data_IF_711530955284
#
_entry.id   IF_711530955284
#
_cell.length_a   1.000
_cell.length_b   1.000
_cell.length_c   1.000
_cell.angle_alpha   90.00
_cell.angle_beta   90.00
_cell.angle_gamma   90.00
#
_symmetry.space_group_name_H-M   'P 1'
#
loop_
_entity.id
_entity.type
_entity.pdbx_description
1 polymer ?
#
# COMPACT_ATOMS: atom_id res chain seq x y z
N UNK A 1 0.19 -32.96 -15.50
CA UNK A 1 1.09 -33.18 -14.17
C UNK A 1 0.14 -31.69 -13.30
N UNK A 2 0.46 -32.70 -12.28
CA UNK A 2 -0.53 -31.34 -11.15
C UNK A 2 0.35 -29.86 -11.46
N UNK A 3 -0.08 -28.78 -11.57
CA UNK A 3 0.40 -27.30 -11.27
C UNK A 3 0.76 -27.48 -9.98
N UNK A 4 1.84 -26.26 -9.66
CA UNK A 4 2.15 -25.89 -8.55
C UNK A 4 0.88 -24.56 -8.26
N UNK A 5 0.70 -25.05 -7.18
CA UNK A 5 -0.24 -23.98 -6.59
C UNK A 5 0.40 -22.48 -5.87
N UNK A 6 -0.09 -21.31 -6.53
CA UNK A 6 0.84 -20.02 -6.14
C UNK A 6 -0.16 -19.21 -5.05
N UNK A 7 -0.34 -19.31 -4.08
CA UNK A 7 -1.53 -18.25 -2.96
C UNK A 7 -0.81 -16.54 -3.34
N UNK A 8 -1.77 -16.16 -3.64
CA UNK A 8 -1.57 -14.88 -3.93
C UNK A 8 -2.30 -13.90 -2.86
N UNK A 9 -1.68 -12.95 -2.17
CA UNK A 9 -2.51 -12.41 -1.40
C UNK A 9 -2.25 -10.91 -1.73
N UNK A 10 -3.40 -10.43 -1.66
CA UNK A 10 -3.95 -8.71 -2.53
C UNK A 10 -5.18 -8.02 -1.52
N UNK A 11 -5.20 -7.07 -1.76
CA UNK A 11 -6.19 -6.66 -0.56
C UNK A 11 -7.47 -5.97 -1.95
N UNK A 12 -8.76 -5.94 -1.68
CA UNK A 12 -10.23 -6.11 -2.07
C UNK A 12 -10.41 -4.45 -2.45
N UNK A 13 -9.50 -4.09 -2.91
CA UNK A 13 -9.32 -2.59 -3.67
C UNK A 13 -9.00 -2.41 -5.20
N UNK A 14 -9.65 -1.50 -5.59
CA UNK A 14 -9.84 -1.70 -7.12
C UNK A 14 -8.45 -1.59 -7.98
N UNK A 15 -7.47 -1.09 -7.52
CA UNK A 15 -6.30 -0.40 -7.91
C UNK A 15 -5.70 -2.35 -7.98
N UNK A 16 -5.64 -2.94 -6.26
CA UNK A 16 -4.64 -4.36 -6.76
C UNK A 16 -6.19 -5.20 -7.29
N UNK A 17 -7.27 -5.51 -7.34
CA UNK A 17 -8.11 -6.18 -8.68
C UNK A 17 -7.50 -5.48 -10.00
N UNK A 18 -7.25 -4.74 -10.46
CA UNK A 18 -6.82 -3.73 -11.88
C UNK A 18 -5.57 -4.74 -12.05
N UNK A 19 -4.62 -4.43 -11.13
CA UNK A 19 -3.50 -5.25 -11.34
C UNK A 19 -3.33 -6.72 -11.42
N UNK A 20 -4.02 -7.52 -10.83
CA UNK A 20 -3.85 -8.84 -10.51
C UNK A 20 -5.35 -9.13 -12.31
N UNK A 21 -5.46 -8.35 -12.51
CA UNK A 21 -6.60 -8.96 -13.78
C UNK A 21 -6.22 -9.81 -14.25
N UNK A 22 -5.25 -10.09 -14.69
CA UNK A 22 -5.20 -10.83 -16.39
C UNK A 22 -4.83 -12.51 -15.21
N UNK A 23 -4.23 -12.29 -14.41
CA UNK A 23 -4.19 -13.70 -13.61
C UNK A 23 -5.57 -14.25 -13.31
N UNK A 24 -6.02 -13.57 -12.46
CA UNK A 24 -7.19 -13.96 -12.18
C UNK A 24 -8.42 -14.53 -12.77
N UNK A 25 -8.27 -13.74 -14.25
CA UNK A 25 -9.50 -14.08 -15.14
C UNK A 25 -8.88 -14.78 -16.62
N UNK A 26 -7.39 -15.67 -15.78
CA UNK A 26 -7.21 -16.81 -16.77
C UNK A 26 -6.28 -16.11 -18.23
N UNK A 27 -6.00 -14.64 -18.27
CA UNK A 27 -5.62 -14.17 -19.38
C UNK A 27 -4.44 -14.68 -19.82
N UNK A 28 -3.54 -15.22 -19.24
CA UNK A 28 -2.73 -15.61 -19.30
C UNK A 28 -2.14 -16.83 -19.25
N UNK A 29 -1.10 -17.30 -19.86
CA UNK A 29 -0.76 -18.87 -20.12
C UNK A 29 0.07 -18.36 -18.69
N UNK A 30 -0.11 -19.47 -17.39
CA UNK A 30 0.42 -19.44 -16.50
C UNK A 30 1.51 -20.73 -16.28
N UNK A 31 1.49 -21.38 -17.25
CA UNK A 31 2.46 -22.63 -17.60
C UNK A 31 2.05 -23.60 -16.42
N UNK A 32 3.00 -24.05 -15.46
CA UNK A 32 2.91 -24.94 -14.31
C UNK A 32 2.29 -24.59 -13.08
N UNK A 33 2.01 -23.23 -13.25
CA UNK A 33 1.35 -22.32 -12.15
C UNK A 33 0.25 -22.24 -11.77
N UNK A 34 -0.50 -22.68 -10.67
CA UNK A 34 -2.16 -21.82 -10.75
C UNK A 34 -2.36 -20.66 -9.65
N UNK A 35 -2.57 -19.85 -9.72
CA UNK A 35 -2.81 -19.21 -8.93
C UNK A 35 -4.19 -18.85 -8.45
N UNK A 36 -3.72 -18.57 -6.91
CA UNK A 36 -5.32 -18.97 -6.11
C UNK A 36 -5.24 -17.64 -5.08
N UNK A 37 -6.36 -16.69 -5.54
CA UNK A 37 -6.41 -15.42 -5.09
C UNK A 37 -7.10 -15.11 -3.79
N UNK A 38 -6.24 -14.81 -2.61
CA UNK A 38 -7.29 -14.11 -1.47
C UNK A 38 -7.35 -12.96 -0.83
N UNK A 39 -8.76 -12.57 -0.87
CA UNK A 39 -8.52 -11.02 -0.88
C UNK A 39 -8.83 -10.70 0.49
N UNK A 40 -8.03 -9.96 1.24
CA UNK A 40 -8.11 -9.38 2.86
C UNK A 40 -7.10 -8.17 2.66
N UNK A 41 -7.78 -7.41 3.91
CA UNK A 41 -6.75 -6.35 3.89
C UNK A 41 -5.46 -6.30 4.19
N UNK A 42 -4.56 -5.04 3.98
CA UNK A 42 -3.08 -5.10 3.91
C UNK A 42 -2.48 -5.33 5.25
N UNK A 43 -3.52 -4.77 6.21
CA UNK A 43 -2.81 -5.18 7.55
C UNK A 43 -2.77 -6.82 8.27
N UNK A 44 -3.91 -7.45 7.70
CA UNK A 44 -4.15 -8.48 7.52
C UNK A 44 -3.02 -9.15 6.98
N UNK A 45 -2.97 -9.24 5.75
CA UNK A 45 -1.62 -9.31 4.70
C UNK A 45 -0.42 -9.16 5.59
N UNK A 46 -0.39 -7.99 6.00
CA UNK A 46 1.09 -7.90 6.82
C UNK A 46 1.87 -8.66 7.87
N UNK A 47 0.50 -9.00 8.47
CA UNK A 47 0.31 -10.21 9.91
C UNK A 47 0.84 -11.03 9.66
N UNK A 48 -0.11 -12.01 8.17
CA UNK A 48 -0.14 -13.33 7.47
C UNK A 48 1.71 -13.08 7.31
N UNK A 49 2.34 -12.29 6.38
CA UNK A 49 3.40 -12.47 5.92
C UNK A 49 4.08 -12.86 7.00
N UNK A 50 4.16 -12.54 8.05
CA UNK A 50 5.08 -13.17 9.40
C UNK A 50 5.15 -14.67 9.70
N UNK A 51 4.44 -15.55 9.10
CA UNK A 51 4.09 -16.98 9.23
C UNK A 51 4.35 -17.36 8.09
N UNK A 52 4.55 -16.62 6.73
CA UNK A 52 4.93 -17.10 5.05
C UNK A 52 3.78 -17.59 5.14
N UNK A 53 2.45 -17.72 4.88
CA UNK A 53 1.52 -18.21 4.65
C UNK A 53 1.28 -18.32 3.34
N UNK A 54 1.46 -17.32 2.44
CA UNK A 54 1.30 -16.70 0.81
C UNK A 54 2.94 -16.96 0.25
N UNK A 55 2.62 -17.50 -1.13
CA UNK A 55 3.78 -17.76 -2.19
C UNK A 55 3.98 -16.31 -2.37
N UNK A 56 3.04 -15.38 -3.22
CA UNK A 56 3.00 -14.09 -3.33
C UNK A 56 2.12 -13.06 -2.38
N UNK A 57 1.91 -12.15 -1.92
CA UNK A 57 1.65 -10.79 -1.28
C UNK A 57 1.64 -9.54 -1.46
N UNK A 58 0.83 -8.91 -1.34
CA UNK A 58 0.60 -7.73 -1.16
C UNK A 58 1.30 -7.37 0.24
N UNK A 59 2.37 -6.46 0.29
CA UNK A 59 2.79 -6.23 1.87
C UNK A 59 2.99 -4.57 1.91
N UNK A 60 2.96 -3.74 2.62
CA UNK A 60 3.18 -2.42 2.97
C UNK A 60 4.78 -2.92 3.09
N UNK A 61 5.40 -1.65 2.86
CA UNK A 61 7.17 -1.44 3.04
C UNK A 61 7.39 -1.01 4.19
N UNK A 62 6.66 -0.73 5.16
CA UNK A 62 6.77 -0.49 6.79
C UNK A 62 6.77 -2.10 6.91
N UNK A 63 5.54 -3.36 6.88
CA UNK A 63 5.97 -4.27 6.98
C UNK A 63 7.30 -5.15 6.83
N UNK A 64 7.58 -4.70 5.63
CA UNK A 64 8.70 -5.37 4.22
C UNK A 64 9.87 -5.23 5.60
N UNK A 65 10.38 -4.23 6.60
CA UNK A 65 11.18 -4.14 7.07
C UNK A 65 11.22 -5.44 8.26
N UNK A 66 10.43 -5.77 8.54
CA UNK A 66 10.22 -7.36 9.58
C UNK A 66 10.36 -8.88 8.74
N UNK A 67 10.42 -8.35 7.48
CA UNK A 67 10.23 -9.48 6.65
C UNK A 67 11.13 -9.77 5.53
N UNK A 68 12.09 -9.36 5.37
CA UNK A 68 13.01 -9.33 4.74
C UNK A 68 13.75 -10.59 4.85
N UNK A 69 13.79 -11.63 5.83
CA UNK A 69 14.42 -12.63 6.25
C UNK A 69 13.41 -14.05 5.18
N UNK A 70 12.11 -13.54 5.42
CA UNK A 70 10.90 -14.33 4.48
C UNK A 70 10.89 -14.21 3.30
N UNK A 71 10.38 -12.42 3.04
CA UNK A 71 10.15 -12.84 1.30
C UNK A 71 11.21 -11.62 1.01
N UNK A 72 11.68 -11.48 -0.46
CA UNK A 72 11.91 -10.98 -1.33
C UNK A 72 10.93 -9.57 -1.80
N UNK A 73 11.49 -8.60 -2.26
CA UNK A 73 10.30 -7.43 -3.37
C UNK A 73 10.39 -7.58 -4.87
N UNK A 74 9.54 -8.15 -5.36
CA UNK A 74 9.18 -7.86 -6.57
C UNK A 74 8.86 -6.41 -6.93
N UNK A 75 10.06 -6.28 -8.37
CA UNK A 75 10.67 -4.97 -8.79
C UNK A 75 9.56 -4.85 -9.94
N UNK A 76 8.20 -5.27 -9.65
CA UNK A 76 6.86 -4.61 -10.07
C UNK A 76 6.00 -4.81 -9.19
N UNK A 77 5.03 -4.60 -9.24
CA UNK A 77 3.39 -4.27 -8.28
C UNK A 77 3.69 -3.54 -7.32
N UNK A 78 3.99 -2.41 -7.84
CA UNK A 78 4.36 -1.58 -5.87
C UNK A 78 3.00 -0.48 -6.16
N UNK A 79 2.78 -0.13 -5.52
CA UNK A 79 1.95 1.02 -5.13
C UNK A 79 2.94 2.48 -4.66
N UNK A 80 2.95 3.23 -5.35
CA UNK A 80 3.97 4.73 -5.38
C UNK A 80 2.78 6.04 -5.40
N UNK A 81 3.06 6.79 -4.41
CA UNK A 81 2.80 8.00 -4.24
C UNK A 81 3.64 8.91 -4.99
N UNK A 82 3.30 9.59 -6.12
CA UNK A 82 3.95 10.26 -6.37
C UNK A 82 3.45 11.67 -6.55
N UNK A 83 3.68 12.58 -5.31
CA UNK A 83 3.03 13.63 -4.77
C UNK A 83 1.55 13.85 -4.48
N UNK A 84 1.14 12.56 -3.64
CA UNK A 84 -0.13 11.86 -3.35
C UNK A 84 0.23 10.92 -2.54
N UNK A 85 -0.59 10.56 -1.87
CA UNK A 85 -0.63 9.58 -0.69
C UNK A 85 -1.45 9.45 0.45
N UNK A 86 -1.73 8.59 1.62
CA UNK A 86 -2.12 8.65 2.31
C UNK A 86 -2.49 9.97 3.32
N UNK A 87 -3.95 10.37 3.40
CA UNK A 87 -4.24 11.43 3.85
C UNK A 87 -4.38 11.53 5.26
N UNK A 88 -3.87 12.50 5.96
CA UNK A 88 -4.73 12.98 7.90
C UNK A 88 -5.83 14.31 7.39
N UNK A 89 -6.81 13.26 7.61
CA UNK A 89 -7.96 14.19 8.00
C UNK A 89 -8.72 14.50 9.03
N UNK A 90 -9.48 15.64 9.23
CA UNK A 90 -10.25 16.20 10.57
C UNK A 90 -11.48 16.49 10.21
N UNK A 91 -12.53 16.42 11.10
CA UNK A 91 -13.42 17.30 11.38
C UNK A 91 -14.11 17.79 12.16
N UNK A 92 -13.00 19.28 12.72
CA UNK A 92 -12.74 19.85 13.45
C UNK A 92 -11.71 20.98 12.89
N UNK A 93 -10.89 21.27 14.36
CA UNK A 93 -10.06 22.90 14.42
C UNK A 93 -8.38 22.19 14.39
N UNK A 94 -7.56 21.23 13.82
CA UNK A 94 -6.53 21.16 13.95
C UNK A 94 -5.25 22.01 14.13
N UNK A 95 -5.51 23.37 13.28
CA UNK A 95 -4.30 24.20 13.55
C UNK A 95 -4.31 25.11 14.48
N UNK A 96 -5.87 25.14 15.54
CA UNK A 96 -5.98 26.00 16.27
C UNK A 96 -5.65 25.32 17.78
N UNK A 97 -5.39 24.22 17.63
CA UNK A 97 -5.42 23.57 18.79
C UNK A 97 -3.69 23.59 19.19
N UNK A 98 -3.35 23.78 20.34
CA UNK A 98 -1.88 23.35 21.34
C UNK A 98 -1.38 21.89 20.33
N UNK A 99 0.01 22.26 20.28
CA UNK A 99 0.24 21.12 19.65
C UNK A 99 0.78 19.71 20.93
N UNK A 100 0.60 20.48 21.98
CA UNK A 100 0.95 19.70 23.14
C UNK A 100 -0.32 18.80 23.51
N UNK A 101 -1.79 19.29 23.22
CA UNK A 101 -3.13 18.84 23.49
C UNK A 101 -3.55 17.63 23.07
N UNK A 102 -3.76 16.73 24.36
CA UNK A 102 -3.75 15.16 24.06
C UNK A 102 -4.52 15.00 22.65
N UNK A 103 -4.16 14.25 21.85
CA UNK A 103 -5.26 13.67 20.65
C UNK A 103 -5.00 12.70 19.79
N UNK A 104 -6.28 11.99 20.16
CA UNK A 104 -6.63 10.92 19.10
C UNK A 104 -7.04 10.74 17.30
N UNK A 105 -6.06 9.75 17.01
CA UNK A 105 -6.06 9.60 16.22
C UNK A 105 -6.51 8.36 15.02
N UNK A 106 -7.54 8.05 14.32
CA UNK A 106 -7.40 6.69 14.05
C UNK A 106 -6.76 6.13 13.10
N UNK A 107 -5.77 5.17 12.97
CA UNK A 107 -5.31 4.60 12.21
C UNK A 107 -5.54 2.90 11.61
N UNK A 108 -5.03 2.78 10.29
CA UNK A 108 -5.92 1.84 9.37
C UNK A 108 -4.55 0.18 10.11
N UNK A 109 -3.76 0.83 10.32
CA UNK A 109 -2.73 -0.69 11.09
C UNK A 109 -1.57 0.08 11.42
N UNK A 110 -0.48 -0.87 12.43
CA UNK A 110 0.39 -0.01 12.74
C UNK A 110 1.45 -1.01 11.77
N UNK A 111 1.37 -2.18 10.69
CA UNK A 111 2.34 -2.22 10.08
C UNK A 111 2.21 -1.80 9.04
N UNK A 112 1.07 -0.70 8.34
CA UNK A 112 0.88 0.23 7.49
C UNK A 112 1.80 1.03 7.09
N UNK A 113 2.41 1.49 5.79
CA UNK A 113 3.38 2.71 5.17
C UNK A 113 2.83 3.75 6.05
N UNK A 114 1.43 4.14 6.19
CA UNK A 114 0.62 5.10 6.03
C UNK A 114 0.78 5.46 7.92
N UNK A 115 1.35 4.20 8.06
CA UNK A 115 1.34 4.58 9.67
C UNK A 115 2.78 5.13 10.25
N UNK A 116 3.43 4.68 9.78
CA UNK A 116 5.45 5.03 9.63
C UNK A 116 4.94 6.22 8.95
N UNK A 117 4.68 6.84 7.84
CA UNK A 117 4.52 8.25 7.51
C UNK A 117 4.23 9.13 8.42
N UNK A 118 2.92 8.45 8.90
CA UNK A 118 2.50 9.69 9.78
C UNK A 118 3.34 9.50 10.95
N UNK A 119 3.94 8.51 11.54
CA UNK A 119 5.16 8.35 12.82
C UNK A 119 6.11 9.69 12.70
N UNK A 120 6.42 9.54 11.48
CA UNK A 120 7.74 10.45 10.45
C UNK A 120 6.92 12.10 10.88
N UNK A 121 6.11 12.30 10.03
CA UNK A 121 5.08 13.72 10.17
C UNK A 121 5.22 14.06 11.69
N UNK A 122 4.48 13.05 12.27
CA UNK A 122 4.29 14.23 13.77
C UNK A 122 5.39 13.88 14.46
N UNK A 123 6.62 13.63 14.47
CA UNK A 123 8.02 14.07 15.09
C UNK A 123 8.41 14.72 14.20
N UNK A 124 8.31 15.64 13.12
CA UNK A 124 8.42 16.59 12.31
C UNK A 124 8.06 18.13 13.23
N UNK A 125 6.74 17.77 12.90
CA UNK A 125 5.54 18.64 13.72
C UNK A 125 5.70 18.77 14.95
N UNK A 126 6.68 17.90 15.79
CA UNK A 126 7.08 17.91 17.30
C UNK A 126 6.15 17.64 18.14
N UNK A 127 4.73 16.91 17.39
CA UNK A 127 3.61 16.53 18.32
C UNK A 127 3.95 15.36 18.82
N UNK A 128 3.94 15.69 20.55
CA UNK A 128 4.37 14.38 20.88
C UNK A 128 3.21 13.40 21.36
N UNK A 129 1.77 14.03 22.21
CA UNK A 129 0.80 13.93 23.25
C UNK A 129 -0.23 13.62 21.83
N UNK A 130 -0.04 12.49 21.10
CA UNK A 130 -0.46 11.94 20.23
C UNK A 130 -1.06 10.54 20.56
N UNK A 131 -2.46 9.83 21.05
CA UNK A 131 -2.58 8.26 20.84
C UNK A 131 -3.16 7.96 19.42
N UNK A 132 -2.71 7.38 18.86
CA UNK A 132 -2.69 6.25 17.66
C UNK A 132 -3.17 5.17 18.10
N UNK A 133 -4.65 4.93 17.70
CA UNK A 133 -5.72 3.78 17.48
C UNK A 133 -6.36 3.01 16.36
N UNK A 134 -5.73 2.02 16.18
CA UNK A 134 -6.04 1.10 14.88
C UNK A 134 -7.69 0.89 15.28
N UNK A 135 -8.14 0.99 13.73
CA UNK A 135 -9.82 1.40 13.32
C UNK A 135 -9.63 0.55 12.39
N UNK A 136 -10.81 0.29 11.69
CA UNK A 136 -10.66 -1.20 10.35
C UNK A 136 -10.70 0.57 9.40
N UNK A 137 -10.29 0.35 8.34
CA UNK A 137 -9.47 1.01 7.11
C UNK A 137 -10.84 1.47 6.73
N UNK A 138 -11.77 1.02 6.21
CA UNK A 138 -12.70 1.61 5.90
C UNK A 138 -13.82 2.29 6.83
N UNK A 139 -13.80 2.04 8.12
CA UNK A 139 -14.44 3.10 8.86
C UNK A 139 -14.27 4.44 9.72
N UNK A 140 -12.58 4.20 8.88
CA UNK A 140 -12.01 5.82 9.83
C UNK A 140 -12.48 6.94 9.62
N UNK A 141 -13.16 7.33 8.40
CA UNK A 141 -14.11 8.46 8.20
C UNK A 141 -15.28 8.76 9.00
N UNK A 142 -16.29 7.37 9.00
CA UNK A 142 -17.29 7.65 9.96
C UNK A 142 -16.78 8.21 11.22
N UNK A 143 -15.56 7.48 11.95
CA UNK A 143 -15.46 7.87 13.12
C UNK A 143 -14.90 8.95 13.62
N UNK A 144 -14.40 9.26 12.73
CA UNK A 144 -14.06 11.11 12.98
C UNK A 144 -14.69 11.86 12.83
N UNK A 145 -15.79 11.48 11.89
CA UNK A 145 -17.26 12.21 11.73
C UNK A 145 -17.89 11.95 13.15
N UNK A 146 -18.10 11.24 13.57
CA UNK A 146 -18.91 10.69 14.60
C UNK A 146 -17.97 11.59 15.93
N UNK A 147 -16.49 12.32 15.72
CA UNK A 147 -16.18 12.68 16.63
C UNK A 147 -15.72 11.78 17.37
N UNK A 148 -15.67 10.65 17.24
CA UNK A 148 -14.63 9.31 18.14
C UNK A 148 -13.20 9.93 18.38
N UNK A 149 -12.51 10.23 17.17
CA UNK A 149 -11.29 11.01 17.12
C UNK A 149 -11.21 11.72 16.54
N UNK A 150 -9.69 12.56 16.92
CA UNK A 150 -10.03 13.76 16.48
C UNK A 150 -9.55 14.29 14.85
N UNK A 151 -8.72 13.11 14.51
CA UNK A 151 -8.53 13.07 13.47
C UNK A 151 -8.35 11.64 12.91
N UNK A 152 -8.27 11.27 11.32
CA UNK A 152 -7.77 9.69 10.74
C UNK A 152 -6.74 9.78 9.88
N UNK A 153 -6.02 8.53 9.61
CA UNK A 153 -5.78 8.40 8.22
C UNK A 153 -5.93 7.70 7.28
N UNK A 154 -6.22 7.86 6.02
CA UNK A 154 -7.17 7.52 5.15
C UNK A 154 -5.91 6.69 4.29
N UNK A 155 -6.12 5.68 3.59
CA UNK A 155 -5.64 5.08 2.82
C UNK A 155 -6.27 4.24 1.04
N UNK A 156 -7.52 4.67 1.41
CA UNK A 156 -8.27 4.06 0.37
C UNK A 156 -9.33 5.01 -0.29
N UNK A 157 -10.27 4.76 -0.97
CA UNK A 157 -10.76 5.68 -2.16
C UNK A 157 -10.83 7.08 -1.38
N UNK A 158 -11.51 6.81 0.09
CA UNK A 158 -11.43 8.26 1.10
C UNK A 158 -11.08 9.20 0.62
N UNK A 159 -10.09 9.18 -0.06
CA UNK A 159 -8.61 10.17 -0.16
C UNK A 159 -9.16 10.96 -1.76
N UNK A 160 -10.39 10.44 -2.22
CA UNK A 160 -11.10 10.81 -2.98
C UNK A 160 -12.34 11.80 -3.13
N UNK A 161 -12.65 11.75 -1.88
CA UNK A 161 -14.62 11.72 -1.42
C UNK A 161 -14.60 12.76 -0.38
N UNK A 162 -12.78 12.52 0.53
CA UNK A 162 -13.12 13.18 2.11
C UNK A 162 -14.00 14.89 1.74
N UNK A 163 -13.74 15.97 1.21
CA UNK A 163 -13.69 16.85 0.88
C UNK A 163 -15.25 17.27 1.11
N UNK A 164 -16.20 16.21 -0.34
CA UNK A 164 -17.22 16.24 -0.37
C UNK A 164 -18.13 15.91 0.63
N UNK A 165 -17.47 15.24 1.62
CA UNK A 165 -17.92 14.59 2.65
C UNK A 165 -17.80 15.29 3.99
N UNK A 166 -16.79 16.54 3.68
CA UNK A 166 -16.91 17.98 4.89
C UNK A 166 -16.03 17.69 5.37
N UNK A 167 -14.67 16.88 5.34
CA UNK A 167 -14.07 16.80 5.84
C UNK A 167 -12.53 17.53 5.47
N UNK A 168 -11.28 18.17 6.28
CA UNK A 168 -10.49 19.31 5.75
C UNK A 168 -8.99 17.95 5.74
N UNK A 169 -8.25 18.39 4.97
CA UNK A 169 -7.16 18.21 4.79
C UNK A 169 -6.18 18.48 5.96
N UNK A 170 -5.57 17.53 6.95
CA UNK A 170 -4.26 18.23 8.02
C UNK A 170 -3.37 18.27 7.14
N UNK A 171 -2.58 16.70 6.25
CA UNK A 171 -1.79 16.52 5.72
C UNK A 171 -1.89 15.45 4.52
N UNK A 172 -1.33 15.64 3.54
CA UNK A 172 -1.21 14.43 2.22
C UNK A 172 0.53 14.19 2.37
N UNK A 173 0.30 12.91 3.24
CA UNK A 173 2.02 12.15 3.36
C UNK A 173 2.68 11.76 2.16
N UNK A 174 2.05 11.74 0.80
CA UNK A 174 2.67 11.79 -0.69
C UNK A 174 3.72 13.15 -0.83
N UNK A 175 2.28 14.13 -0.74
CA UNK A 175 3.08 15.56 -0.82
C UNK A 175 4.03 16.05 -0.10
N UNK A 176 3.73 15.09 1.25
CA UNK A 176 5.01 15.53 2.64
C UNK A 176 6.42 15.25 2.57
N UNK A 177 6.20 14.38 2.00
CA UNK A 177 7.36 13.21 1.83
C UNK A 177 8.60 13.61 0.39
N UNK A 178 7.34 13.46 -0.69
CA UNK A 178 8.23 14.35 -1.81
C UNK A 178 8.89 16.04 -1.65
N UNK A 179 8.43 16.48 -0.93
CA UNK A 179 8.94 17.72 -0.56
C UNK A 179 10.13 17.48 0.66
N UNK A 180 10.50 16.44 1.33
CA UNK A 180 11.14 15.93 2.37
C UNK A 180 12.48 15.60 1.58
N UNK A 181 12.38 14.61 0.50
CA UNK A 181 13.23 13.63 0.02
C UNK A 181 13.26 13.92 -1.61
N UNK A 182 12.57 14.43 -2.23
CA UNK A 182 12.36 14.25 -3.84
C UNK A 182 12.02 13.50 -4.63
N UNK A 183 11.44 12.03 -3.87
CA UNK A 183 11.30 10.67 -3.72
C UNK A 183 9.74 10.76 -3.97
N UNK A 184 9.29 9.50 -5.35
CA UNK A 184 7.38 8.92 -4.65
C UNK A 184 7.90 8.76 -2.94
N UNK A 185 6.59 8.78 -2.86
CA UNK A 185 6.63 7.72 -1.15
C UNK A 185 6.16 6.40 -1.70
N UNK A 186 7.14 5.43 -1.02
CA UNK A 186 6.66 3.98 -1.56
C UNK A 186 5.76 2.93 -0.56
N UNK A 187 4.12 2.90 -0.90
CA UNK A 187 3.44 2.73 0.07
C UNK A 187 3.47 1.01 0.36
N UNK A 188 3.10 0.61 -0.75
CA UNK A 188 3.23 -0.91 -0.77
C UNK A 188 3.83 -1.69 -1.87
N UNK A 189 4.18 -2.74 -1.77
CA UNK A 189 4.80 -4.04 -2.95
C UNK A 189 4.25 -5.22 -2.77
N UNK A 190 4.56 -5.78 -4.15
CA UNK A 190 4.44 -7.32 -3.91
C UNK A 190 5.65 -7.66 -3.85
N UNK A 191 5.42 -8.97 -2.70
CA UNK A 191 6.67 -9.73 -2.22
C UNK A 191 6.45 -11.29 -2.43
N UNK A 192 7.46 -11.75 -3.29
CA UNK A 192 7.64 -13.12 -2.95
C UNK A 192 8.26 -13.92 -1.87
N UNK A 193 7.77 -14.97 -1.78
CA UNK A 193 8.67 -15.71 -0.43
C UNK A 193 9.67 -16.63 -0.94
N UNK A 194 11.05 -16.62 0.01
CA UNK A 194 11.84 -16.86 -0.41
C UNK A 194 12.53 -18.55 -0.63
N UNK A 195 11.81 -19.33 0.34
CA UNK A 195 11.95 -20.58 -0.06
C UNK A 195 11.81 -21.25 -0.83
N UNK A 196 11.04 -20.44 -2.16
CA UNK A 196 10.25 -21.28 -3.42
C UNK A 196 11.88 -21.46 -4.29
N UNK A 197 11.61 -22.16 -5.31
CA UNK A 197 12.50 -22.72 -6.48
C UNK A 197 13.21 -21.85 -6.94
N UNK A 198 13.95 -21.10 -6.83
CA UNK A 198 15.10 -19.88 -7.24
C UNK A 198 13.81 -19.55 -9.38
N UNK A 199 14.10 -20.81 -9.69
CA UNK A 199 13.23 -21.12 -11.50
C UNK A 199 11.86 -20.74 -10.87
N UNK A 200 11.14 -20.88 -9.88
CA UNK A 200 9.59 -20.43 -9.49
C UNK A 200 9.53 -19.03 -8.89
N UNK A 201 10.56 -18.61 -8.28
CA UNK A 201 10.70 -16.99 -8.04
C UNK A 201 10.50 -16.31 -9.09
N UNK A 202 11.55 -16.62 -9.83
CA UNK A 202 11.67 -15.77 -11.55
C UNK A 202 10.53 -15.73 -12.46
N UNK A 203 9.90 -17.02 -12.38
CA UNK A 203 8.74 -17.42 -13.34
C UNK A 203 7.80 -16.32 -12.46
N UNK A 204 6.99 -16.73 -11.29
CA UNK A 204 5.76 -15.90 -10.72
C UNK A 204 5.96 -14.64 -10.89
N UNK A 205 7.48 -13.61 -10.34
CA UNK A 205 7.74 -12.12 -10.53
C UNK A 205 7.19 -12.14 -12.25
N UNK A 206 8.09 -12.90 -13.17
CA UNK A 206 7.59 -12.46 -14.58
C UNK A 206 6.08 -12.32 -14.96
N UNK A 207 5.28 -13.13 -14.04
CA UNK A 207 4.08 -13.49 -14.37
C UNK A 207 3.28 -12.22 -14.16
N UNK A 208 3.48 -11.94 -12.94
CA UNK A 208 3.31 -10.66 -12.34
C UNK A 208 2.97 -9.03 -13.00
N UNK A 209 4.44 -9.14 -13.50
CA UNK A 209 4.74 -7.85 -13.81
C UNK A 209 4.12 -8.27 -15.70
N UNK A 210 3.78 -9.27 -16.33
CA UNK A 210 3.05 -9.74 -17.09
C UNK A 210 1.31 -9.47 -16.97
N UNK A 211 0.98 -10.08 -15.89
CA UNK A 211 -0.47 -9.18 -15.75
C UNK A 211 -0.55 -7.69 -15.05
N UNK A 212 0.24 -7.17 -15.01
CA UNK A 212 0.17 -5.57 -14.60
C UNK A 212 0.27 -5.00 -15.78
N UNK A 213 1.03 -5.37 -16.74
CA UNK A 213 1.25 -5.12 -18.17
C UNK A 213 0.04 -4.94 -19.12
N UNK A 214 -0.22 -6.34 -18.71
CA UNK A 214 -1.60 -6.90 -19.70
C UNK A 214 -2.89 -5.68 -18.95
N UNK A 215 -3.29 -5.44 -18.07
CA UNK A 215 -4.11 -4.82 -17.30
C UNK A 215 -3.94 -3.40 -17.96
N UNK A 216 -3.01 -2.54 -17.68
CA UNK A 216 -2.19 -1.40 -18.75
C UNK A 216 -3.18 -1.31 -19.61
N UNK A 217 -2.63 -2.22 -20.91
CA UNK A 217 -2.64 -2.09 -22.36
C UNK A 217 -4.08 -2.28 -22.56
N UNK A 218 -5.21 -3.02 -21.56
CA UNK A 218 -6.24 -3.46 -21.41
C UNK A 218 -7.16 -2.58 -20.37
N UNK A 219 -7.02 -1.60 -20.35
CA UNK A 219 -7.13 -0.82 -19.28
C UNK A 219 -8.84 -0.42 -19.37
N UNK A 220 -9.55 -0.84 -19.96
CA UNK A 220 -10.96 -0.72 -20.14
C UNK A 220 -11.26 -1.77 -19.58
N UNK A 221 -11.43 -3.12 -19.72
CA UNK A 221 -11.83 -4.66 -19.32
C UNK A 221 -10.54 -4.80 -18.18
N UNK A 222 -10.04 -4.10 -17.12
CA UNK A 222 -9.22 -4.22 -16.19
C UNK A 222 -10.16 -3.31 -15.55
N UNK A 223 -10.28 -2.21 -15.91
CA UNK A 223 -10.95 -1.21 -15.04
C UNK A 223 -12.61 -1.74 -14.80
N UNK A 224 -13.06 -2.67 -15.78
CA UNK A 224 -14.65 -3.14 -15.73
C UNK A 224 -14.28 -3.83 -14.42
N UNK A 225 -13.52 -4.80 -14.66
CA UNK A 225 -13.31 -5.70 -13.02
C UNK A 225 -13.02 -5.31 -11.88
N UNK A 226 -12.06 -4.25 -11.60
CA UNK A 226 -11.78 -3.39 -10.75
C UNK A 226 -12.97 -2.64 -10.18
N UNK A 227 -13.93 -2.18 -10.67
CA UNK A 227 -15.08 -1.75 -10.51
C UNK A 227 -15.96 -2.48 -9.97
N UNK A 228 -15.76 -3.90 -9.73
CA UNK A 228 -16.32 -4.48 -8.73
C UNK A 228 -15.95 -4.63 -7.50
N UNK A 229 -14.93 -4.42 -7.17
CA UNK A 229 -13.93 -3.82 -5.92
C UNK A 229 -14.06 -2.47 -5.48
N UNK A 230 -14.52 -1.49 -5.91
CA UNK A 230 -14.62 0.03 -6.04
C UNK A 230 -15.40 0.41 -5.02
N UNK A 231 -16.11 0.25 -4.01
CA UNK A 231 -17.07 -0.27 -2.61
C UNK A 231 -18.00 0.95 -3.50
N UNK A 232 -18.45 1.56 -4.28
CA UNK A 232 -19.73 2.05 -5.04
C UNK A 232 -19.50 3.22 -5.89
N UNK A 233 -18.08 3.61 -5.97
CA UNK A 233 -16.78 4.63 -6.57
C UNK A 233 -17.59 4.75 -7.85
N UNK A 234 -18.05 5.83 -8.32
CA UNK A 234 -18.18 6.25 -9.48
C UNK A 234 -17.09 5.86 -10.59
N UNK A 235 -17.21 5.28 -11.83
CA UNK A 235 -16.04 4.91 -12.61
C UNK A 235 -15.06 5.86 -12.75
N UNK A 236 -15.34 6.86 -12.98
CA UNK A 236 -14.45 8.30 -13.11
C UNK A 236 -13.53 8.27 -12.13
N UNK A 237 -14.07 8.28 -10.92
CA UNK A 237 -13.35 8.21 -9.78
C UNK A 237 -12.37 6.94 -9.23
N UNK A 238 -13.12 5.87 -9.45
CA UNK A 238 -12.33 4.56 -9.33
C UNK A 238 -11.35 4.74 -11.09
N UNK A 239 -11.64 4.80 -11.80
CA UNK A 239 -10.29 5.05 -13.36
C UNK A 239 -9.11 5.96 -11.99
N UNK A 240 -9.48 7.13 -11.73
CA UNK A 240 -8.52 8.07 -11.37
C UNK A 240 -8.03 7.34 -10.33
N UNK A 241 -8.37 6.81 -9.38
CA UNK A 241 -7.66 5.70 -8.19
C UNK A 241 -6.85 4.89 -7.94
N UNK A 242 -7.04 3.92 -9.46
CA UNK A 242 -6.54 2.96 -10.05
C UNK A 242 -5.34 3.68 -10.50
N UNK A 243 -5.43 5.15 -11.55
CA UNK A 243 -4.38 5.40 -11.83
C UNK A 243 -3.15 5.98 -11.18
N UNK A 244 -3.78 6.28 -10.08
CA UNK A 244 -3.10 6.50 -8.77
C UNK A 244 -1.57 5.87 -8.36
N UNK A 245 -2.16 4.51 -8.26
CA UNK A 245 -1.91 3.39 -7.96
C UNK A 245 -1.33 2.61 -9.06
N UNK A 246 -1.48 2.13 -9.82
CA UNK A 246 -1.08 1.17 -11.14
C UNK A 246 -0.94 2.30 -12.65
N UNK A 247 0.39 2.37 -12.02
CA UNK A 247 1.20 2.81 -13.48
C UNK A 247 2.53 3.11 -13.92
N UNK A 248 3.42 3.78 -14.20
CA UNK A 248 4.92 3.37 -14.45
C UNK A 248 5.64 2.76 -13.30
N UNK A 249 5.40 3.57 -12.20
CA UNK A 249 5.84 2.36 -11.17
C UNK A 249 5.49 1.69 -10.55
N UNK A 250 4.18 0.90 -10.81
CA UNK A 250 4.00 -0.47 -10.93
C UNK A 250 4.59 -1.38 -11.92
N UNK A 251 4.67 -1.37 -13.10
CA UNK A 251 5.43 -1.91 -13.78
C UNK A 251 7.23 -1.99 -13.55
N UNK A 252 7.69 -0.92 -13.05
CA UNK A 252 8.80 -0.95 -12.95
C UNK A 252 9.29 -0.04 -11.37
N UNK A 253 10.08 -0.57 -10.26
CA UNK A 253 10.43 0.17 -9.64
C UNK A 253 11.31 1.67 -9.94
N UNK A 254 11.94 1.08 -11.02
CA UNK A 254 13.08 2.09 -11.98
C UNK A 254 14.26 2.18 -10.23
N UNK A 255 15.23 3.49 -10.83
CA UNK A 255 16.04 3.96 -9.85
C UNK A 255 16.02 4.38 -8.69
N UNK A 256 14.39 5.39 -9.04
CA UNK A 256 14.09 6.32 -8.04
C UNK A 256 13.24 5.76 -6.80
N UNK A 257 12.34 4.42 -7.28
CA UNK A 257 11.57 3.75 -6.68
C UNK A 257 12.37 3.05 -5.42
N UNK A 258 13.21 2.06 -5.97
CA UNK A 258 14.11 1.37 -5.34
C UNK A 258 15.06 2.60 -4.84
N UNK A 259 15.65 3.59 -4.47
CA UNK A 259 15.71 4.26 -3.53
C UNK A 259 14.65 4.78 -2.74
N UNK A 260 13.55 5.47 -3.00
CA UNK A 260 12.33 6.04 -2.23
C UNK A 260 12.65 4.72 -1.15
N UNK A 261 12.21 3.30 -1.68
CA UNK A 261 12.14 2.13 -0.73
C UNK A 261 13.36 2.28 0.18
N UNK A 262 14.23 2.56 -0.22
CA UNK A 262 15.49 2.36 0.97
C UNK A 262 16.19 3.68 1.71
N UNK A 263 15.54 4.37 1.27
CA UNK A 263 15.14 5.91 2.27
C UNK A 263 14.24 5.72 3.22
N UNK A 264 12.67 5.21 3.19
CA UNK A 264 12.18 5.58 4.13
C UNK A 264 11.99 4.29 5.00
N UNK A 265 12.74 2.80 4.37
CA UNK A 265 13.48 2.12 5.50
C UNK A 265 14.75 2.74 6.37
N UNK A 266 15.59 3.23 5.38
CA UNK A 266 16.81 4.12 6.63
C UNK A 266 16.09 5.08 7.70
N UNK A 267 15.20 5.97 7.24
CA UNK A 267 14.45 6.61 7.98
C UNK A 267 13.59 6.22 9.41
N UNK A 268 12.98 4.93 9.06
CA UNK A 268 12.16 4.68 10.14
C UNK A 268 13.48 3.73 10.77
N UNK A 269 14.62 3.47 11.29
CA UNK A 269 15.63 3.10 11.67
C UNK A 269 16.01 3.80 12.28
N UNK A 270 16.59 5.37 11.74
CA UNK A 270 16.86 6.44 12.14
C UNK A 270 16.14 7.12 13.37
N UNK A 271 14.83 6.99 12.88
CA UNK A 271 13.36 7.33 14.24
C UNK A 271 13.03 6.42 15.27
N UNK A 272 13.87 5.53 15.34
CA UNK A 272 13.65 4.06 16.04
C UNK A 272 12.27 3.16 15.85
N UNK A 273 11.71 3.70 14.84
CA UNK A 273 10.51 3.21 14.37
C UNK A 273 10.64 1.38 14.40
N UNK A 274 11.56 1.38 13.35
CA UNK A 274 11.74 -0.51 13.55
C UNK A 274 13.26 -0.77 13.94
N UNK A 275 13.46 -1.71 14.16
CA UNK A 275 14.51 -2.20 15.51
C UNK A 275 16.01 -2.54 14.43
N UNK A 276 15.63 -2.93 13.49
CA UNK A 276 17.07 -2.82 12.60
C UNK A 276 17.13 -2.49 11.28
N UNK A 277 18.19 -1.95 10.85
CA UNK A 277 18.56 -1.43 9.58
C UNK A 277 18.39 -2.70 8.43
N UNK A 278 17.41 -2.23 7.21
CA UNK A 278 16.96 -3.28 6.30
C UNK A 278 17.46 -2.79 5.26
N UNK A 279 18.64 -3.79 4.51
CA UNK A 279 18.65 -3.46 2.34
C UNK A 279 17.46 -4.62 2.06
N UNK A 280 16.80 -3.69 1.91
CA UNK A 280 15.62 -4.63 0.33
C UNK A 280 16.44 -4.97 -0.93
N UNK A 281 16.16 -6.38 -0.87
CA UNK A 281 16.32 -7.25 -2.04
C UNK A 281 15.31 -7.09 -3.21
N UNK A 282 15.53 -6.73 -4.19
CA UNK A 282 14.58 -6.80 -5.23
C UNK A 282 14.76 -8.05 -6.09
N UNK A 283 13.27 -8.24 -6.64
CA UNK A 283 13.61 -9.68 -7.76
C UNK A 283 13.00 -9.27 -9.34
N UNK A 284 13.80 -9.20 -9.88
CA UNK A 284 13.40 -8.75 -11.36
C UNK A 284 12.76 -9.91 -11.48
N UNK A 285 11.16 -9.17 -13.16
CA UNK A 285 10.70 -9.96 -13.91
C UNK A 285 11.80 -10.60 -15.06
#
# INVERSE_FOLDING_TARGET
MSKQIIRVGHSPDSDDAFMFYALAKGKLDTGPYEFIHELVDIETLNRRAFHGELELTAVSVHAYAYLNDVYALCNCGASMGDKYGPILVENGSWNDRDKNAPMRIAIPGELTTAFLTLKLYLAQEKRTNVELVKVPFDQILEVVQAKQYDAGLVIHEGQLTFEREGFRLIADMGVWWTQQTGLPLPLGANAIRRDLPGQAVSEVVRLLHASIKYALDHREAALDYALEFARGLQRDDADKFVGMYVNDWTLDFGDAGRRAVRELLQQAYDHGIVPKRVVPEFVFP
#
